data_IF_296064675328
#
_entry.id   IF_296064675328
#
_cell.length_a   1.000
_cell.length_b   1.000
_cell.length_c   1.000
_cell.angle_alpha   90.00
_cell.angle_beta   90.00
_cell.angle_gamma   90.00
#
_symmetry.space_group_name_H-M   'P 1'
#
loop_
_entity.id
_entity.type
_entity.pdbx_description
1 polymer ?
#
# COMPACT_ATOMS: atom_id res chain seq x y z
N UNK A 1 -13.37 -3.24 9.17
CA UNK A 1 -11.73 -3.72 9.66
C UNK A 1 -11.16 -3.00 10.57
N UNK A 2 -10.02 -3.22 11.13
CA UNK A 2 -9.52 -2.75 12.85
C UNK A 2 -8.18 -2.53 12.49
N UNK A 3 -7.78 -1.36 12.48
CA UNK A 3 -6.20 -0.82 12.64
C UNK A 3 -4.98 -2.18 12.92
N UNK A 4 -5.87 -2.74 14.19
CA UNK A 4 -4.88 -3.91 14.77
C UNK A 4 -4.93 -5.14 13.91
N UNK A 5 -5.82 -5.58 13.11
CA UNK A 5 -5.67 -6.25 11.95
C UNK A 5 -4.63 -6.05 10.65
N UNK A 6 -5.18 -4.82 10.46
CA UNK A 6 -3.75 -4.07 9.69
C UNK A 6 -2.50 -4.33 10.09
N UNK A 7 -2.23 -4.14 11.26
CA UNK A 7 -0.74 -4.13 11.52
C UNK A 7 -0.34 -5.87 11.53
N UNK A 8 -1.15 -6.16 11.58
CA UNK A 8 -0.59 -7.62 12.10
C UNK A 8 -0.26 -8.51 10.54
N UNK A 9 -1.15 -8.16 9.60
CA UNK A 9 -0.41 -8.09 8.19
C UNK A 9 0.67 -7.79 7.98
N UNK A 10 0.67 -6.22 8.32
CA UNK A 10 1.93 -5.99 7.90
C UNK A 10 2.83 -6.71 8.16
N UNK A 11 2.89 -6.52 9.38
CA UNK A 11 4.04 -7.72 10.75
C UNK A 11 4.54 -9.24 10.00
N UNK A 12 3.57 -9.71 9.63
CA UNK A 12 3.30 -10.87 8.60
C UNK A 12 4.28 -10.99 7.45
N UNK A 13 3.74 -9.59 6.94
CA UNK A 13 4.97 -9.32 5.13
C UNK A 13 6.05 -9.10 5.64
N UNK A 14 6.09 -8.43 6.76
CA UNK A 14 7.78 -7.67 7.34
C UNK A 14 8.50 -9.00 7.77
N UNK A 15 8.09 -10.13 8.26
CA UNK A 15 8.73 -11.23 8.82
C UNK A 15 8.72 -12.61 8.02
N UNK A 16 7.70 -12.60 7.00
CA UNK A 16 7.22 -13.88 6.03
C UNK A 16 8.79 -13.79 5.19
N UNK A 17 8.94 -15.35 4.71
CA UNK A 17 9.78 -15.54 3.75
C UNK A 17 9.02 -15.18 2.28
N UNK A 18 9.81 -14.87 0.85
CA UNK A 18 9.57 -14.15 -0.07
C UNK A 18 9.33 -15.37 -1.06
N UNK A 19 7.88 -15.98 -1.40
CA UNK A 19 8.06 -17.04 -1.83
C UNK A 19 8.67 -16.68 -3.45
N UNK A 20 9.54 -17.94 -4.01
CA UNK A 20 10.51 -18.12 -5.30
C UNK A 20 9.60 -17.54 -6.53
N UNK A 21 7.84 -17.76 -6.55
CA UNK A 21 7.34 -17.52 -7.49
C UNK A 21 5.94 -16.29 -7.28
N UNK A 22 5.38 -16.30 -8.12
CA UNK A 22 4.45 -14.96 -7.92
C UNK A 22 3.04 -15.77 -7.73
N UNK A 23 2.45 -15.84 -6.59
CA UNK A 23 1.40 -16.13 -5.67
C UNK A 23 0.28 -15.23 -5.71
N UNK A 24 -0.71 -15.64 -5.86
CA UNK A 24 -1.80 -14.33 -4.89
C UNK A 24 -1.46 -15.12 -3.40
N UNK A 25 -1.90 -13.78 -2.39
CA UNK A 25 -1.95 -14.19 -0.86
C UNK A 25 -3.43 -13.50 -0.35
N UNK A 26 -3.57 -13.61 0.96
CA UNK A 26 -5.00 -13.29 1.08
C UNK A 26 -5.84 -12.11 0.63
N UNK A 27 -5.09 -11.02 0.76
CA UNK A 27 -5.41 -9.43 0.45
C UNK A 27 -4.61 -9.15 -0.87
N UNK A 28 -3.89 -10.05 -1.43
CA UNK A 28 -3.05 -9.16 -2.81
C UNK A 28 -1.74 -10.49 -3.28
N UNK A 29 -0.43 -9.81 -4.04
CA UNK A 29 0.08 -10.57 -4.34
C UNK A 29 1.45 -10.52 -3.93
N UNK A 30 2.51 -12.06 -3.52
CA UNK A 30 3.92 -12.31 -3.30
C UNK A 30 4.34 -12.71 -4.12
N UNK A 31 5.64 -12.72 -4.13
CA UNK A 31 6.13 -12.78 -4.97
C UNK A 31 7.92 -12.96 -5.02
N UNK A 32 8.99 -13.04 -6.19
CA UNK A 32 10.29 -13.01 -5.67
C UNK A 32 11.03 -11.89 -5.05
N UNK A 33 11.10 -11.89 -3.54
CA UNK A 33 11.80 -10.40 -3.12
C UNK A 33 10.46 -9.18 -2.52
N UNK A 34 9.01 -9.74 -2.91
CA UNK A 34 8.28 -8.93 -2.42
C UNK A 34 6.79 -9.38 -1.81
N UNK A 35 5.97 -8.60 -0.72
CA UNK A 35 4.80 -8.72 -0.58
C UNK A 35 4.08 -7.60 -0.66
N UNK A 36 2.68 -7.63 -1.52
CA UNK A 36 1.91 -6.68 -1.52
C UNK A 36 0.28 -7.10 -0.73
N UNK A 37 -0.36 -5.66 -0.38
CA UNK A 37 -1.73 -6.72 0.38
C UNK A 37 -2.25 -4.94 -0.06
N UNK A 38 -3.68 -4.82 -0.48
CA UNK A 38 -4.80 -4.58 -0.22
C UNK A 38 -5.09 -4.50 1.32
N UNK A 39 -5.55 -3.17 2.01
CA UNK A 39 -5.92 -3.50 3.37
C UNK A 39 -7.67 -2.68 3.50
N UNK A 40 -7.76 -1.76 2.13
CA UNK A 40 -9.13 -1.71 1.99
C UNK A 40 -9.46 -1.78 0.50
N UNK A 41 -10.15 -2.47 -0.13
CA UNK A 41 -10.73 -2.89 -1.40
C UNK A 41 -11.75 -2.08 -1.88
N UNK A 42 -11.45 -0.92 -2.79
CA UNK A 42 -12.93 0.20 -3.26
C UNK A 42 -14.32 -0.38 -3.45
N UNK A 43 -14.58 -1.58 -3.29
CA UNK A 43 -15.47 -2.03 -4.07
C UNK A 43 -16.78 -2.78 -3.37
N UNK A 44 -16.88 -2.82 -1.94
CA UNK A 44 -17.86 -3.60 -1.08
C UNK A 44 -18.15 -2.78 0.21
N UNK A 45 -18.54 -1.68 0.20
CA UNK A 45 -19.28 -1.35 1.67
C UNK A 45 -20.15 -2.42 2.32
N UNK A 46 -19.87 -2.97 3.18
CA UNK A 46 -20.69 -3.66 4.03
C UNK A 46 -21.67 -2.93 4.35
N UNK A 47 -22.81 -3.68 4.70
CA UNK A 47 -24.17 -2.96 4.62
C UNK A 47 -24.47 -1.45 6.10
N UNK A 48 -23.16 -2.00 6.68
CA UNK A 48 -23.22 -0.85 7.97
C UNK A 48 -22.33 -0.17 7.79
N UNK A 49 -21.64 0.28 6.29
CA UNK A 49 -20.47 1.28 6.01
C UNK A 49 -20.63 2.70 5.99
N UNK A 50 -20.40 3.75 6.18
CA UNK A 50 -21.04 4.73 5.57
C UNK A 50 -20.73 4.93 4.21
N UNK A 51 -22.16 5.65 3.59
CA UNK A 51 -21.50 6.06 1.84
C UNK A 51 -21.35 7.18 1.46
N UNK A 52 -20.82 7.43 0.40
CA UNK A 52 -20.18 8.77 -0.17
C UNK A 52 -19.33 9.16 0.79
N UNK A 53 -18.97 10.21 0.87
CA UNK A 53 -17.99 11.41 1.66
C UNK A 53 -17.77 10.85 2.86
N UNK A 54 -18.46 10.68 3.58
CA UNK A 54 -18.20 10.05 4.73
C UNK A 54 -17.44 8.38 4.84
N UNK A 55 -17.54 8.15 3.85
CA UNK A 55 -16.59 6.76 3.36
C UNK A 55 -14.97 7.09 3.68
N UNK A 56 -15.23 8.11 2.53
CA UNK A 56 -13.99 9.03 2.23
C UNK A 56 -13.00 9.38 3.64
N UNK A 57 -13.90 9.96 4.39
CA UNK A 57 -13.45 10.48 5.62
C UNK A 57 -12.74 9.73 6.30
N UNK A 58 -13.79 8.61 6.61
CA UNK A 58 -13.48 7.11 7.60
C UNK A 58 -12.15 6.59 6.93
N UNK A 59 -12.01 6.08 5.72
CA UNK A 59 -10.71 5.54 4.72
C UNK A 59 -9.19 6.36 5.10
N UNK A 60 -9.29 7.96 5.08
CA UNK A 60 -8.81 8.56 5.44
C UNK A 60 -8.02 8.59 7.14
N UNK A 61 -9.29 9.02 7.60
CA UNK A 61 -8.92 8.50 9.42
C UNK A 61 -7.98 7.23 9.61
N UNK A 62 -8.46 6.27 9.46
CA UNK A 62 -7.99 5.00 9.44
C UNK A 62 -6.29 4.75 8.70
N UNK A 63 -6.36 5.08 7.63
CA UNK A 63 -5.06 5.38 7.06
C UNK A 63 -3.71 6.08 8.01
N UNK A 64 -4.72 7.67 8.53
CA UNK A 64 -3.56 8.24 9.17
C UNK A 64 -3.76 7.51 10.29
N UNK A 65 -4.41 6.85 10.95
CA UNK A 65 -4.13 6.17 12.15
C UNK A 65 -2.96 5.32 11.81
N UNK A 66 -3.23 4.41 11.11
CA UNK A 66 -2.04 3.40 10.80
C UNK A 66 -0.98 4.27 10.24
N UNK A 67 -0.77 5.24 9.73
CA UNK A 67 0.48 5.94 9.47
C UNK A 67 1.38 6.43 10.83
N UNK A 68 0.18 6.86 12.13
CA UNK A 68 0.90 7.33 13.20
C UNK A 68 1.55 6.17 13.97
N UNK A 69 0.58 5.23 13.99
CA UNK A 69 1.05 3.93 14.57
C UNK A 69 2.80 3.04 14.15
N UNK A 70 2.78 3.32 12.63
CA UNK A 70 3.61 3.18 12.36
C UNK A 70 5.00 3.73 12.22
N UNK A 71 4.83 5.18 12.33
CA UNK A 71 5.60 6.14 12.85
C UNK A 71 6.09 6.12 14.06
N UNK A 72 4.88 5.87 14.82
CA UNK A 72 5.65 5.69 16.73
C UNK A 72 6.73 3.99 16.74
N UNK A 73 6.20 3.26 15.91
CA UNK A 73 7.20 1.89 16.13
C UNK A 73 8.41 1.88 14.75
N UNK A 74 8.56 2.85 13.44
CA UNK A 74 9.89 2.78 12.79
C UNK A 74 10.56 4.40 12.09
N UNK A 75 10.00 4.83 13.15
CA UNK A 75 10.41 6.44 12.61
C UNK A 75 9.32 7.12 11.77
N UNK A 76 9.70 8.44 11.24
CA UNK A 76 9.84 9.09 10.58
C UNK A 76 9.22 8.78 9.03
N UNK A 77 8.45 8.16 8.54
CA UNK A 77 8.37 7.90 6.65
C UNK A 77 9.23 9.02 6.10
N UNK A 78 9.97 8.11 5.24
CA UNK A 78 10.38 8.88 3.74
C UNK A 78 8.82 9.41 3.02
N UNK A 79 8.70 10.28 2.96
CA UNK A 79 7.49 10.47 1.38
C UNK A 79 8.21 10.65 0.26
N UNK A 80 7.70 9.63 -0.64
CA UNK A 80 8.45 9.44 -1.79
C UNK A 80 7.02 9.98 -2.89
N UNK A 81 7.54 10.69 -3.77
CA UNK A 81 6.54 10.91 -5.46
C UNK A 81 6.58 10.06 -6.25
N UNK A 82 5.57 9.38 -7.10
CA UNK A 82 5.85 8.11 -8.11
C UNK A 82 5.61 9.35 -9.17
N UNK A 83 5.57 10.35 -9.37
CA UNK A 83 5.43 11.11 -10.34
C UNK A 83 6.23 10.74 -11.77
N UNK A 84 7.58 10.97 -11.71
CA UNK A 84 8.73 10.63 -12.03
C UNK A 84 8.78 9.03 -12.85
N UNK A 85 8.39 8.48 -11.97
CA UNK A 85 8.45 6.80 -12.61
C UNK A 85 6.73 6.42 -13.59
N UNK A 86 5.80 7.94 -13.19
CA UNK A 86 4.87 7.59 -13.79
C UNK A 86 4.68 8.19 -15.55
N UNK A 87 5.77 8.99 -14.98
CA UNK A 87 5.99 9.83 -16.63
C UNK A 87 6.94 9.15 -17.38
N UNK A 88 7.87 8.19 -16.54
CA UNK A 88 8.58 6.95 -17.80
C UNK A 88 7.94 6.05 -18.31
N UNK A 89 7.09 5.37 -17.36
CA UNK A 89 5.53 4.26 -17.90
C UNK A 89 4.87 4.70 -18.77
N UNK A 90 4.12 5.84 -18.92
CA UNK A 90 3.75 6.44 -20.20
C UNK A 90 4.42 6.96 -21.01
N UNK A 91 5.83 7.11 -21.13
CA UNK A 91 6.78 6.99 -22.15
C UNK A 91 7.31 5.70 -22.29
N UNK A 92 6.75 4.67 -21.75
CA UNK A 92 6.61 3.17 -23.07
C UNK A 92 7.87 2.14 -21.97
N UNK A 93 8.44 2.66 -20.81
CA UNK A 93 9.07 2.26 -19.29
C UNK A 93 8.36 1.03 -19.14
N UNK A 94 9.02 -0.03 -18.45
CA UNK A 94 8.08 -0.99 -18.06
C UNK A 94 8.78 -0.98 -16.90
N UNK A 95 7.96 0.08 -16.14
CA UNK A 95 8.06 -0.87 -14.17
C UNK A 95 8.13 -2.00 -14.16
N UNK A 96 9.63 -2.26 -13.04
CA UNK A 96 9.34 -3.72 -12.64
C UNK A 96 8.38 -3.96 -11.27
N UNK A 97 7.92 -5.41 -11.26
CA UNK A 97 7.22 -5.93 -9.99
C UNK A 97 8.88 -5.16 -8.79
N UNK A 98 7.79 -5.06 -7.89
CA UNK A 98 6.73 -5.26 -7.35
C UNK A 98 6.18 -3.41 -7.21
N UNK A 99 6.74 -2.34 -7.83
CA UNK A 99 6.22 -1.09 -8.21
C UNK A 99 5.77 -0.39 -9.32
N UNK A 100 5.17 -1.39 -10.23
CA UNK A 100 4.06 -1.60 -11.34
C UNK A 100 2.67 -0.91 -10.67
N UNK A 101 2.12 -1.64 -9.76
CA UNK A 101 1.18 -1.20 -9.32
C UNK A 101 1.21 -0.06 -8.37
N UNK A 102 1.63 0.57 -7.59
CA UNK A 102 1.54 1.58 -6.75
C UNK A 102 2.17 2.88 -7.66
N UNK A 103 2.56 2.64 -9.03
CA UNK A 103 3.59 3.46 -9.76
C UNK A 103 2.20 4.10 -10.71
N UNK A 104 1.27 2.84 -10.99
CA UNK A 104 -0.17 3.40 -11.69
C UNK A 104 -0.90 4.27 -11.22
N UNK A 105 -1.13 3.90 -9.65
CA UNK A 105 -2.07 4.02 -8.99
C UNK A 105 -1.96 5.26 -8.09
N UNK A 106 -0.59 5.13 -7.75
CA UNK A 106 -0.61 6.01 -6.28
C UNK A 106 0.23 7.30 -6.82
N UNK A 107 0.14 8.36 -6.23
CA UNK A 107 0.63 9.73 -6.70
C UNK A 107 1.89 9.91 -5.45
N UNK A 108 1.62 9.59 -4.23
CA UNK A 108 2.62 9.70 -2.75
C UNK A 108 2.77 7.70 -2.52
N UNK A 109 4.22 7.55 -1.63
CA UNK A 109 3.85 6.47 -0.98
C UNK A 109 5.10 6.98 0.20
N UNK A 110 4.30 6.42 1.64
CA UNK A 110 5.11 6.75 2.68
C UNK A 110 5.90 5.30 2.74
N UNK A 111 7.06 5.85 3.03
CA UNK A 111 8.15 4.84 3.21
C UNK A 111 8.66 4.47 4.29
N UNK A 112 9.26 3.47 4.62
CA UNK A 112 10.19 2.73 5.81
C UNK A 112 11.42 2.03 5.33
N UNK A 113 12.14 1.93 5.64
CA UNK A 113 13.36 1.33 6.09
C UNK A 113 13.24 0.39 7.28
N UNK A 114 12.89 -0.97 7.39
CA UNK A 114 13.00 -2.11 8.26
C UNK A 114 14.23 -3.12 8.07
N UNK A 115 14.72 -3.24 8.81
CA UNK A 115 16.48 -3.86 8.83
C UNK A 115 16.84 -3.77 6.79
N UNK A 116 16.55 -4.66 5.93
CA UNK A 116 16.62 -5.17 4.77
C UNK A 116 15.59 -4.63 3.68
N UNK A 117 14.45 -4.56 4.46
CA UNK A 117 13.27 -4.36 3.59
C UNK A 117 12.96 -2.96 3.73
N UNK A 118 12.46 -2.48 2.70
CA UNK A 118 10.76 -1.10 2.48
C UNK A 118 10.01 -1.92 2.86
N UNK A 119 9.49 -0.85 3.67
CA UNK A 119 7.82 -0.72 4.12
C UNK A 119 7.32 0.25 3.32
N UNK A 120 6.79 0.39 2.31
CA UNK A 120 5.51 1.31 1.41
C UNK A 120 4.27 1.30 1.55
N UNK A 121 3.64 2.33 2.10
CA UNK A 121 2.05 2.58 2.08
C UNK A 121 1.60 3.36 1.23
N UNK A 122 0.82 3.08 0.26
CA UNK A 122 0.24 4.03 -0.82
C UNK A 122 -1.47 4.28 -0.50
N UNK A 123 -1.90 5.75 -0.95
CA UNK A 123 -2.87 5.62 -0.80
C UNK A 123 -3.89 6.08 -2.46
N UNK A 124 -4.51 5.29 -2.95
CA UNK A 124 -5.12 5.50 -4.03
C UNK A 124 -6.85 6.19 -3.93
N UNK A 125 -7.08 7.18 -3.89
CA UNK A 125 -8.22 8.23 -3.94
C UNK A 125 -9.31 8.37 -5.01
N UNK A 126 -10.44 7.85 -5.64
CA UNK A 126 -10.92 8.04 -6.74
C UNK A 126 -11.37 9.55 -7.11
N UNK A 127 -11.24 10.03 -8.10
CA UNK A 127 -11.30 11.37 -8.39
C UNK A 127 -12.70 11.95 -8.04
N UNK A 128 -14.01 11.07 -8.32
CA UNK A 128 -15.24 11.54 -8.14
C UNK A 128 -15.88 10.43 -7.93
N UNK A 129 -15.82 9.73 -6.97
CA UNK A 129 -16.09 8.69 -6.37
C UNK A 129 -15.48 8.59 -4.60
N UNK A 130 -16.32 7.77 -3.81
CA UNK A 130 -16.31 7.79 -2.59
C UNK A 130 -14.92 6.75 -2.20
N UNK A 131 -14.82 5.91 -3.44
CA UNK A 131 -13.37 4.50 -3.48
C UNK A 131 -12.30 5.57 -2.96
N UNK A 132 -11.65 4.57 -1.31
CA UNK A 132 -10.38 4.76 -1.16
C UNK A 132 -10.31 3.23 -1.33
N UNK A 133 -8.44 3.45 -1.58
CA UNK A 133 -8.21 1.70 -1.45
C UNK A 133 -6.52 2.23 -0.88
N UNK A 134 -6.05 1.28 0.20
CA UNK A 134 -5.20 1.25 0.93
C UNK A 134 -3.96 0.19 0.72
N UNK A 135 -2.84 0.10 -0.10
CA UNK A 135 -2.11 -0.66 -0.41
C UNK A 135 -1.21 -0.50 0.55
N UNK A 136 -0.66 -1.75 0.82
CA UNK A 136 0.97 -2.50 1.17
C UNK A 136 1.53 -2.74 0.77
N UNK A 137 3.61 -2.46 0.27
CA UNK A 137 4.35 -3.01 -0.11
C UNK A 137 5.12 -3.46 0.97
N UNK A 138 5.81 -4.60 0.73
CA UNK A 138 6.90 -4.67 1.55
C UNK A 138 7.87 -5.70 0.90
N UNK A 139 9.27 -4.68 0.41
CA UNK A 139 9.69 -5.46 -0.46
C UNK A 139 11.27 -5.27 -0.12
N UNK A 140 12.35 -6.18 -0.76
CA UNK A 140 13.99 -5.80 -1.03
C UNK A 140 13.70 -4.93 -2.05
N UNK A 141 13.29 -4.84 -2.93
CA UNK A 141 13.77 -4.06 -4.54
C UNK A 141 13.55 -2.47 -3.57
N UNK A 142 14.74 -1.95 -4.74
CA UNK A 142 14.58 -0.39 -4.10
C UNK A 142 13.64 -0.11 -4.78
N UNK A 143 12.74 1.35 -4.51
CA UNK A 143 11.86 2.29 -5.39
C UNK A 143 12.51 3.09 -6.54
N UNK A 144 11.83 3.11 -7.44
CA UNK A 144 11.74 3.40 -8.78
C UNK A 144 12.59 4.71 -8.87
#
# INVERSE_FOLDING_TARGET
>A
MTTAHHLRLIDGMCTGDFPQERTPSVSGVSGPGYHTAFLRTGHEPWDDEPAGPEHRAQCLAEHDALLTLLTARWGEPQVMSLWSAQERMLAGEVISDPWADPVTGCEFVRLWRVEERWVAIGLVLEEEGPGCEVTVLVTVIDPP
#
